data_IF_762438129335
#
_entry.id   IF_762438129335
#
_cell.length_a   1.000
_cell.length_b   1.000
_cell.length_c   1.000
_cell.angle_alpha   90.00
_cell.angle_beta   90.00
_cell.angle_gamma   90.00
#
_symmetry.space_group_name_H-M   'P 1'
#
loop_
_entity.id
_entity.type
_entity.pdbx_description
1 polymer ?
#
# COMPACT_ATOMS: atom_id res chain seq x y z
N UNK A 1 -48.34 6.23 29.87
CA UNK A 1 -47.97 5.05 29.07
C UNK A 1 -47.81 5.73 27.70
N UNK A 2 -48.31 6.53 26.38
CA UNK A 2 -48.33 6.96 25.24
C UNK A 2 -47.11 8.03 25.35
N UNK A 3 -46.49 8.45 26.63
CA UNK A 3 -45.25 9.12 26.10
C UNK A 3 -43.72 8.70 26.84
N UNK A 4 -43.87 7.43 27.11
CA UNK A 4 -42.92 6.37 27.43
C UNK A 4 -42.59 5.93 26.13
N UNK A 5 -43.22 5.61 25.34
CA UNK A 5 -43.27 4.55 23.84
C UNK A 5 -42.80 5.63 22.65
N UNK A 6 -43.12 7.07 23.20
CA UNK A 6 -42.61 8.29 22.33
C UNK A 6 -41.03 8.56 22.30
N UNK A 7 -40.75 8.50 23.61
CA UNK A 7 -39.29 8.48 24.37
C UNK A 7 -38.40 7.50 23.92
N UNK A 8 -39.10 6.25 23.80
CA UNK A 8 -37.98 4.81 24.23
C UNK A 8 -38.02 4.78 21.85
N UNK A 9 -38.68 4.98 21.48
CA UNK A 9 -38.92 5.61 19.57
C UNK A 9 -37.74 6.15 19.18
N UNK A 10 -37.72 7.59 19.82
CA UNK A 10 -36.88 8.81 19.88
C UNK A 10 -35.24 7.83 20.12
N UNK A 11 -35.32 7.55 21.46
CA UNK A 11 -33.99 6.98 21.60
C UNK A 11 -33.37 5.76 20.96
N UNK A 12 -34.50 4.98 20.16
CA UNK A 12 -34.24 4.09 18.99
C UNK A 12 -33.26 4.57 17.84
N UNK A 13 -34.17 6.11 17.46
CA UNK A 13 -33.83 6.45 16.17
C UNK A 13 -32.28 7.18 16.79
N UNK A 14 -31.67 7.02 17.65
CA UNK A 14 -30.43 8.55 17.70
C UNK A 14 -29.55 7.40 17.53
N UNK A 15 -29.85 5.97 17.86
CA UNK A 15 -28.95 5.07 18.04
C UNK A 15 -28.07 4.41 16.93
N UNK A 16 -28.98 4.81 15.93
CA UNK A 16 -28.89 4.05 14.47
C UNK A 16 -27.59 5.07 13.79
N UNK A 17 -26.73 5.97 14.05
CA UNK A 17 -25.55 6.51 13.65
C UNK A 17 -24.66 6.15 13.93
N UNK A 18 -24.03 4.71 13.52
CA UNK A 18 -22.63 4.07 14.14
C UNK A 18 -22.53 4.57 12.44
N UNK A 19 -21.30 5.06 13.08
CA UNK A 19 -20.09 5.68 12.05
C UNK A 19 -19.36 4.66 11.91
N UNK A 20 -19.81 3.97 10.47
CA UNK A 20 -19.06 2.86 9.88
C UNK A 20 -17.77 3.35 9.31
N UNK A 21 -17.33 4.54 9.83
CA UNK A 21 -15.97 5.08 9.20
C UNK A 21 -14.66 5.16 10.38
N UNK A 22 -14.55 3.70 11.21
CA UNK A 22 -12.95 3.81 11.29
C UNK A 22 -12.13 3.20 9.78
N UNK A 23 -12.08 3.86 8.99
CA UNK A 23 -11.29 3.63 8.04
C UNK A 23 -9.88 4.23 8.68
N UNK A 24 -8.62 3.11 8.65
CA UNK A 24 -7.76 3.36 8.96
C UNK A 24 -7.01 4.66 8.36
N UNK A 25 -5.81 5.35 8.71
CA UNK A 25 -5.40 6.31 7.96
C UNK A 25 -5.14 5.89 6.47
N UNK A 26 -6.03 6.56 5.46
CA UNK A 26 -5.69 6.47 4.40
C UNK A 26 -4.11 6.81 4.17
N UNK A 27 -3.11 6.13 3.40
CA UNK A 27 -1.99 7.45 3.48
C UNK A 27 -2.31 8.38 2.31
N UNK A 28 -1.88 9.31 2.47
CA UNK A 28 -2.13 10.96 2.01
C UNK A 28 -1.50 10.84 0.32
N UNK A 29 -2.76 11.15 -0.75
CA UNK A 29 -2.54 10.76 -1.71
C UNK A 29 -1.40 11.32 -2.28
N UNK A 30 -0.87 12.63 -1.80
CA UNK A 30 -0.21 14.07 -1.88
C UNK A 30 1.70 13.45 -0.97
N UNK A 31 1.65 12.61 -0.62
CA UNK A 31 2.86 12.43 -0.34
C UNK A 31 3.41 10.64 -0.96
N UNK A 32 2.76 10.32 -1.76
CA UNK A 32 3.76 9.22 -2.58
C UNK A 32 4.87 9.40 -2.95
N UNK A 33 5.91 8.57 -2.43
CA UNK A 33 7.58 8.57 -2.35
C UNK A 33 8.06 7.51 -3.86
N UNK A 34 7.04 6.83 -4.47
CA UNK A 34 7.40 6.14 -5.48
C UNK A 34 6.62 6.77 -6.55
N UNK A 35 7.71 7.80 -7.06
CA UNK A 35 7.83 8.71 -8.11
C UNK A 35 7.14 7.84 -9.74
N UNK A 36 7.87 6.96 -9.89
CA UNK A 36 7.50 5.89 -11.16
C UNK A 36 8.41 4.53 -11.12
N UNK A 37 7.81 3.53 -11.60
CA UNK A 37 8.45 2.01 -11.73
C UNK A 37 8.17 2.00 -13.05
N UNK A 38 9.42 1.11 -13.97
CA UNK A 38 9.30 0.90 -14.75
C UNK A 38 10.57 -0.11 -15.19
N UNK A 39 10.25 -1.25 -16.45
CA UNK A 39 9.19 -1.05 -17.67
C UNK A 39 7.68 -1.92 -16.92
N UNK A 40 6.78 -1.62 -17.31
CA UNK A 40 5.93 -2.47 -17.03
C UNK A 40 5.07 -2.70 -18.25
N UNK A 41 4.70 -3.96 -18.91
CA UNK A 41 5.11 -4.98 -18.13
C UNK A 41 7.02 -5.02 -18.04
N UNK A 42 7.41 -5.84 -17.23
CA UNK A 42 8.62 -5.79 -16.55
C UNK A 42 9.52 -7.75 -17.97
N UNK A 43 10.44 -7.53 -18.18
CA UNK A 43 10.93 -8.59 -18.50
C UNK A 43 12.17 -9.24 -17.67
N UNK A 44 13.36 -8.62 -17.28
CA UNK A 44 14.24 -9.03 -16.32
C UNK A 44 14.54 -8.21 -15.18
N UNK A 45 14.45 -6.82 -15.41
CA UNK A 45 14.59 -5.84 -14.42
C UNK A 45 13.38 -5.07 -13.89
N UNK A 46 13.02 -4.30 -13.16
CA UNK A 46 12.35 -3.45 -12.91
C UNK A 46 12.57 -2.25 -12.21
N UNK A 47 12.57 -1.06 -12.37
CA UNK A 47 13.23 0.20 -11.93
C UNK A 47 12.37 0.98 -11.34
N UNK A 48 13.06 1.18 -9.56
CA UNK A 48 12.11 2.39 -8.87
C UNK A 48 12.85 3.44 -8.85
N UNK A 49 11.57 4.56 -8.98
CA UNK A 49 12.52 5.97 -8.36
C UNK A 49 11.83 6.53 -7.89
N UNK A 50 12.38 7.15 -6.32
CA UNK A 50 11.85 7.20 -5.44
C UNK A 50 12.02 8.80 -5.19
N UNK A 51 10.94 9.69 -4.98
CA UNK A 51 11.09 11.01 -3.97
C UNK A 51 11.44 10.92 -2.40
N UNK A 52 12.41 10.52 -2.13
CA UNK A 52 12.89 10.41 -1.03
C UNK A 52 13.21 11.38 -0.16
N UNK A 53 13.31 12.32 1.10
CA UNK A 53 13.83 13.10 1.46
C UNK A 53 15.35 12.08 2.37
N UNK A 54 16.40 13.09 1.82
CA UNK A 54 17.53 13.00 2.46
C UNK A 54 17.94 11.68 3.63
N UNK A 55 17.41 11.51 4.65
CA UNK A 55 17.76 11.19 6.04
C UNK A 55 16.68 9.92 5.97
N UNK A 56 15.89 9.89 5.31
CA UNK A 56 14.25 8.86 5.39
C UNK A 56 14.90 7.56 4.85
N UNK A 57 14.93 6.45 5.27
CA UNK A 57 14.81 5.23 5.44
C UNK A 57 13.91 4.29 5.06
N UNK A 58 13.92 3.69 4.00
CA UNK A 58 12.59 2.94 3.38
C UNK A 58 13.05 1.48 2.91
N UNK A 59 12.03 0.62 3.05
CA UNK A 59 12.06 -0.42 2.47
C UNK A 59 11.23 -1.16 1.65
N UNK A 60 11.92 -1.96 0.27
CA UNK A 60 10.72 -1.88 -0.69
C UNK A 60 10.44 -3.53 -0.21
N UNK A 61 9.27 -3.64 -0.65
CA UNK A 61 8.83 -5.70 -0.37
C UNK A 61 7.87 -5.91 -1.75
N UNK A 62 8.34 -6.90 -2.33
CA UNK A 62 7.70 -7.58 -3.28
C UNK A 62 7.36 -8.63 -3.52
N UNK A 63 6.09 -8.55 -3.97
CA UNK A 63 5.05 -9.89 -3.27
C UNK A 63 4.33 -10.60 -4.67
N UNK A 64 4.53 -11.94 -4.69
CA UNK A 64 3.55 -12.61 -5.69
C UNK A 64 2.46 -12.18 -5.52
N UNK A 65 1.51 -13.03 -6.90
CA UNK A 65 0.46 -12.94 -6.53
C UNK A 65 -0.34 -13.57 -5.71
N UNK A 66 -0.02 -14.84 -4.80
CA UNK A 66 0.06 -15.59 -3.70
C UNK A 66 0.16 -14.62 -2.59
N UNK A 67 1.01 -13.92 -2.57
CA UNK A 67 0.99 -13.31 -1.47
C UNK A 67 2.33 -13.45 -0.50
N UNK A 68 3.29 -14.08 -1.46
CA UNK A 68 4.55 -15.03 -0.69
C UNK A 68 5.31 -13.37 -1.30
N UNK A 69 6.22 -13.21 -0.39
CA UNK A 69 6.99 -12.39 -0.35
C UNK A 69 8.40 -12.91 -1.15
N UNK A 70 8.66 -12.30 -2.39
CA UNK A 70 9.74 -12.84 -3.54
C UNK A 70 11.50 -11.89 -3.35
N UNK A 71 10.90 -10.60 -2.81
CA UNK A 71 12.17 -9.84 -3.02
C UNK A 71 11.88 -8.61 -1.56
N UNK A 72 13.11 -8.33 -1.17
CA UNK A 72 12.90 -7.74 0.06
C UNK A 72 14.47 -6.57 0.27
N UNK A 73 14.32 -5.27 0.04
CA UNK A 73 15.03 -4.49 -0.29
C UNK A 73 14.70 -3.37 0.72
N UNK A 74 16.27 -3.46 1.89
CA UNK A 74 15.91 -3.19 3.44
C UNK A 74 16.01 -1.69 3.38
N UNK A 75 17.05 -1.06 2.29
CA UNK A 75 17.96 0.18 2.24
C UNK A 75 17.74 -0.02 0.57
N UNK A 76 16.23 0.92 0.62
CA UNK A 76 16.02 1.80 -0.89
C UNK A 76 17.10 3.09 -1.26
N UNK A 77 17.50 3.22 -2.14
CA UNK A 77 17.99 4.64 -2.85
C UNK A 77 17.60 5.32 -3.61
N UNK A 78 17.07 6.35 -3.89
CA UNK A 78 16.47 7.22 -4.90
C UNK A 78 15.98 6.62 -6.00
N UNK A 79 17.15 5.63 -7.14
CA UNK A 79 16.74 5.05 -7.94
C UNK A 79 17.74 3.94 -7.50
N UNK A 80 16.50 2.70 -8.05
CA UNK A 80 16.46 1.43 -7.66
C UNK A 80 16.62 -0.03 -8.94
N UNK A 81 16.99 -0.51 -9.41
CA UNK A 81 17.09 -1.48 -10.36
C UNK A 81 17.11 -2.94 -9.40
N UNK A 82 15.88 -3.44 -9.47
CA UNK A 82 15.02 -4.75 -9.25
C UNK A 82 15.33 -5.70 -10.04
N UNK A 83 16.91 -6.68 -9.50
CA UNK A 83 16.35 -7.82 -10.90
C UNK A 83 15.52 -9.00 -10.57
N UNK A 84 14.73 -9.43 -11.69
CA UNK A 84 13.67 -10.38 -11.37
C UNK A 84 13.89 -11.17 -12.37
N UNK A 85 15.20 -11.56 -12.89
CA UNK A 85 15.69 -12.88 -13.53
C UNK A 85 14.89 -13.99 -13.18
N UNK A 86 14.87 -14.18 -11.69
CA UNK A 86 14.60 -15.29 -10.75
C UNK A 86 13.49 -15.36 -10.54
N UNK A 87 12.64 -14.75 -10.83
CA UNK A 87 10.97 -14.49 -10.59
C UNK A 87 9.92 -15.17 -11.98
N UNK A 88 9.31 -15.95 -11.69
CA UNK A 88 8.26 -16.79 -12.85
C UNK A 88 7.42 -15.42 -13.78
N UNK A 89 6.60 -15.50 -14.42
CA UNK A 89 5.70 -14.61 -14.92
C UNK A 89 5.14 -15.05 -14.16
N UNK A 90 3.76 -13.51 -14.37
CA UNK A 90 3.18 -13.33 -13.42
C UNK A 90 2.60 -11.83 -13.09
N UNK A 91 1.62 -11.82 -11.72
CA UNK A 91 1.66 -10.24 -11.38
C UNK A 91 2.32 -10.28 -10.50
N UNK A 92 2.78 -9.11 -9.52
CA UNK A 92 3.13 -8.75 -8.75
C UNK A 92 2.65 -7.70 -7.56
N UNK A 93 3.02 -7.63 -6.95
CA UNK A 93 2.50 -6.76 -5.76
C UNK A 93 3.92 -6.01 -5.40
N UNK A 94 3.77 -4.53 -5.04
CA UNK A 94 5.24 -4.30 -4.30
C UNK A 94 4.60 -3.27 -3.15
N UNK A 95 5.12 -2.74 -2.02
CA UNK A 95 4.49 -2.08 -0.95
C UNK A 95 6.24 -1.21 -0.30
N UNK A 96 6.45 -0.03 -0.17
CA UNK A 96 7.28 0.35 0.25
C UNK A 96 6.93 1.26 1.59
N UNK A 97 8.05 0.66 2.75
CA UNK A 97 7.34 0.61 3.95
C UNK A 97 8.70 1.90 4.56
N UNK A 98 8.39 2.49 5.34
CA UNK A 98 9.33 3.48 6.14
C UNK A 98 10.16 2.88 7.56
N UNK A 99 10.41 3.96 7.98
CA UNK A 99 11.27 3.24 8.90
C UNK A 99 10.66 2.95 9.95
N UNK A 100 9.53 3.41 10.05
CA UNK A 100 8.71 2.49 11.32
C UNK A 100 7.52 1.50 10.76
N UNK A 101 8.00 1.15 9.54
CA UNK A 101 7.21 -0.26 8.68
C UNK A 101 5.54 0.39 8.24
N UNK A 102 5.74 1.58 8.66
CA UNK A 102 4.19 2.17 7.94
C UNK A 102 4.13 1.91 6.07
N UNK A 103 3.32 1.36 5.41
CA UNK A 103 3.31 1.61 4.23
C UNK A 103 3.19 2.86 3.61
N UNK A 104 3.95 3.32 2.59
CA UNK A 104 3.64 4.37 1.94
C UNK A 104 3.12 4.67 0.98
N UNK A 105 3.46 3.06 -0.03
CA UNK A 105 3.21 3.65 -1.69
C UNK A 105 2.81 1.62 -1.73
N UNK A 106 1.50 1.86 -2.20
CA UNK A 106 1.87 0.10 -3.23
C UNK A 106 1.46 0.21 -4.25
N UNK A 107 1.68 -1.04 -5.22
CA UNK A 107 1.53 -1.09 -6.68
C UNK A 107 1.25 -2.27 -7.12
N UNK A 108 0.61 -2.31 -8.42
CA UNK A 108 1.02 -3.66 -8.87
C UNK A 108 1.96 -3.87 -10.46
N UNK A 109 3.08 -4.22 -10.93
CA UNK A 109 3.53 -4.77 -12.00
C UNK A 109 3.06 -6.36 -12.69
N UNK A 110 3.31 -5.83 -13.67
CA UNK A 110 3.17 -7.68 -14.43
C UNK A 110 4.50 -7.91 -15.23
N UNK A 111 5.42 -8.85 -14.37
CA UNK A 111 6.39 -9.54 -15.05
C UNK A 111 6.18 -10.39 -16.44
N UNK A 112 6.29 -10.00 -17.27
CA UNK A 112 6.06 -10.72 -18.95
C UNK A 112 7.36 -12.00 -19.65
N UNK A 113 7.87 -12.76 -19.19
CA UNK A 113 8.76 -13.48 -19.76
C UNK A 113 8.36 -14.07 -21.35
#
# INVERSE_FOLDING_TARGET
MRIFYILVSIILLTTTRAKSQARGPMPDPEHKVVKKFYPNPAVSYIIFELDKEPNAAYRLEIFSFLGKLVKDIPDMVDHYTVNLSDLTRGLYTFQLRDQFGHITDSGIFQLNK
#
